data_IF_558412240632
#
_entry.id   IF_558412240632
#
_cell.length_a   1.000
_cell.length_b   1.000
_cell.length_c   1.000
_cell.angle_alpha   90.00
_cell.angle_beta   90.00
_cell.angle_gamma   90.00
#
_symmetry.space_group_name_H-M   'P 1'
#
loop_
_entity.id
_entity.type
_entity.pdbx_description
1 polymer ?
#
# COMPACT_ATOMS: atom_id res chain seq x y z
N UNK A 1 16.05 -21.03 -7.99
CA UNK A 1 14.71 -20.13 -7.29
C UNK A 1 14.06 -20.15 -8.26
N UNK A 2 13.01 -20.90 -8.73
CA UNK A 2 12.27 -20.73 -10.05
C UNK A 2 11.59 -19.82 -10.72
N UNK A 3 12.28 -19.68 -11.81
CA UNK A 3 11.71 -18.42 -12.92
C UNK A 3 9.89 -17.59 -13.09
N UNK A 4 9.42 -19.41 -12.78
CA UNK A 4 8.45 -19.24 -12.71
C UNK A 4 7.73 -18.14 -11.61
N UNK A 5 8.43 -18.30 -10.01
CA UNK A 5 7.97 -17.19 -8.80
C UNK A 5 8.49 -16.03 -8.94
N UNK A 6 9.65 -15.64 -10.21
CA UNK A 6 9.98 -14.69 -10.10
C UNK A 6 9.30 -13.62 -11.54
N UNK A 7 8.24 -14.44 -12.33
CA UNK A 7 7.37 -13.65 -13.08
C UNK A 7 6.46 -13.43 -12.84
N UNK A 8 5.81 -14.81 -11.95
CA UNK A 8 4.91 -14.08 -10.88
C UNK A 8 4.97 -12.85 -9.82
N UNK A 9 6.04 -13.26 -9.36
CA UNK A 9 6.50 -11.39 -8.81
C UNK A 9 6.04 -10.14 -9.45
N UNK A 10 7.26 -10.49 -10.95
CA UNK A 10 7.13 -9.14 -11.36
C UNK A 10 5.78 -9.05 -11.96
N UNK A 11 4.78 -9.84 -12.48
CA UNK A 11 3.72 -9.32 -12.99
C UNK A 11 2.92 -9.05 -11.33
N UNK A 12 2.82 -9.35 -10.27
CA UNK A 12 1.88 -8.95 -9.30
C UNK A 12 2.64 -7.37 -9.10
N UNK A 13 3.99 -7.18 -8.62
CA UNK A 13 4.27 -6.28 -8.70
C UNK A 13 3.88 -4.75 -9.64
N UNK A 14 4.43 -5.28 -10.75
CA UNK A 14 3.78 -4.69 -11.87
C UNK A 14 2.23 -3.80 -11.80
N UNK A 15 1.37 -4.79 -11.94
CA UNK A 15 0.18 -5.07 -11.93
C UNK A 15 -0.72 -4.35 -10.31
N UNK A 16 0.20 -4.60 -9.24
CA UNK A 16 0.58 -3.43 -7.83
C UNK A 16 0.33 -2.15 -7.93
N UNK A 17 1.64 -1.70 -9.01
CA UNK A 17 2.22 -0.32 -8.95
C UNK A 17 1.17 0.10 -10.04
N UNK A 18 0.19 -0.40 -10.75
CA UNK A 18 -0.67 0.09 -11.79
C UNK A 18 -1.75 0.60 -11.24
N UNK A 19 -2.46 -0.64 -10.06
CA UNK A 19 -4.02 -0.29 -8.92
C UNK A 19 -3.39 0.54 -8.05
N UNK A 20 -2.14 0.28 -7.25
CA UNK A 20 -1.76 1.82 -6.52
C UNK A 20 -1.80 2.57 -6.60
N UNK A 21 -1.51 3.14 -7.89
CA UNK A 21 -1.01 4.76 -8.95
C UNK A 21 -2.59 4.91 -8.72
N UNK A 22 -3.51 4.03 -9.05
CA UNK A 22 -5.03 4.78 -9.81
C UNK A 22 -5.77 4.41 -8.02
N UNK A 23 -5.16 3.92 -7.21
CA UNK A 23 -6.50 3.80 -6.07
C UNK A 23 -5.49 5.23 -5.36
N UNK A 24 -4.34 5.76 -5.27
CA UNK A 24 -3.64 6.96 -4.89
C UNK A 24 -4.36 8.46 -5.60
N UNK A 25 -4.34 8.14 -6.68
CA UNK A 25 -4.84 9.19 -7.49
C UNK A 25 -6.14 9.53 -6.84
N UNK A 26 -7.44 8.34 -7.22
CA UNK A 26 -8.65 8.61 -6.47
C UNK A 26 -9.01 8.92 -5.16
N UNK A 27 -8.47 8.53 -4.61
CA UNK A 27 -8.51 8.97 -2.95
C UNK A 27 -7.84 10.52 -2.55
N UNK A 28 -6.91 10.78 -3.21
CA UNK A 28 -6.59 12.38 -3.56
C UNK A 28 -7.07 12.68 -4.44
N UNK A 29 -7.33 12.84 -5.29
CA UNK A 29 -9.00 13.38 -5.72
C UNK A 29 -10.28 13.70 -5.17
N UNK A 30 -10.57 12.57 -4.91
CA UNK A 30 -11.60 12.42 -3.92
C UNK A 30 -11.57 12.95 -1.97
N UNK A 31 -9.99 13.57 -1.49
CA UNK A 31 -10.62 13.64 -0.81
C UNK A 31 -10.04 15.55 -0.19
N UNK A 32 -9.16 15.93 -1.63
CA UNK A 32 -8.77 16.65 -1.54
C UNK A 32 -9.12 17.78 -2.48
N UNK A 33 -9.93 17.47 -3.22
CA UNK A 33 -10.54 17.96 -4.74
C UNK A 33 -9.89 18.47 -5.69
N UNK A 34 -8.15 18.58 -5.72
CA UNK A 34 -7.64 19.05 -6.58
C UNK A 34 -6.86 17.85 -6.88
N UNK A 35 -6.03 17.77 -8.02
CA UNK A 35 -5.24 17.07 -8.63
C UNK A 35 -4.06 16.89 -8.04
N UNK A 36 -3.32 15.40 -7.69
CA UNK A 36 -2.31 15.29 -7.23
C UNK A 36 -0.67 16.00 -7.32
N UNK A 37 -0.37 16.27 -6.02
CA UNK A 37 0.62 17.75 -6.65
C UNK A 37 1.65 16.94 -6.98
N UNK A 38 1.64 17.43 -8.47
CA UNK A 38 3.05 17.17 -9.70
C UNK A 38 4.01 18.05 -9.40
N UNK A 39 4.58 17.74 -8.71
CA UNK A 39 6.37 18.31 -8.51
C UNK A 39 6.93 19.11 -8.96
N UNK A 40 5.89 20.61 -9.10
CA UNK A 40 5.87 22.02 -9.17
C UNK A 40 5.04 22.68 -9.28
N UNK A 41 5.15 23.64 -7.44
CA UNK A 41 4.77 24.84 -7.38
C UNK A 41 4.43 24.88 -5.40
N UNK A 42 4.71 25.90 -5.11
CA UNK A 42 4.90 26.54 -4.02
C UNK A 42 5.67 25.74 -2.72
N UNK A 43 6.81 26.34 -2.25
CA UNK A 43 7.70 25.71 -1.30
C UNK A 43 7.15 26.22 -0.02
N UNK A 44 6.25 27.23 0.14
CA UNK A 44 5.12 27.62 1.33
C UNK A 44 4.12 26.94 1.94
N UNK A 45 3.16 26.11 0.24
CA UNK A 45 2.25 25.26 1.09
C UNK A 45 2.68 23.60 1.39
N UNK A 46 4.68 23.30 1.26
CA UNK A 46 4.97 22.23 1.32
C UNK A 46 4.91 22.14 3.09
N UNK A 47 4.45 22.49 3.96
CA UNK A 47 4.93 22.05 5.12
C UNK A 47 3.50 21.48 5.70
N UNK A 48 2.72 22.22 5.79
CA UNK A 48 0.91 22.22 5.51
C UNK A 48 0.83 20.47 4.70
N UNK A 49 1.49 20.96 3.45
CA UNK A 49 1.20 19.70 2.44
C UNK A 49 2.27 17.95 3.17
N UNK A 50 3.36 18.84 3.31
CA UNK A 50 4.19 17.48 4.30
C UNK A 50 3.56 16.87 5.43
N UNK A 51 3.22 17.83 5.88
CA UNK A 51 2.53 17.20 7.18
C UNK A 51 0.74 16.38 7.27
N UNK A 52 0.27 17.38 5.72
CA UNK A 52 -1.05 16.31 5.53
C UNK A 52 -0.66 14.83 4.98
N UNK A 53 0.57 14.97 4.02
CA UNK A 53 0.64 13.67 3.57
C UNK A 53 1.75 12.69 4.46
N UNK A 54 2.25 13.32 5.02
CA UNK A 54 3.24 12.18 6.53
C UNK A 54 1.76 12.04 7.26
N UNK A 55 0.64 12.82 7.77
CA UNK A 55 -0.16 12.09 8.38
C UNK A 55 -0.76 10.90 7.54
N UNK A 56 -1.41 11.00 6.50
CA UNK A 56 -1.61 10.56 5.06
C UNK A 56 -1.14 9.11 4.71
N UNK A 57 0.22 9.07 4.94
CA UNK A 57 1.24 7.97 4.67
C UNK A 57 1.32 7.00 5.75
N UNK A 58 0.97 7.64 6.61
CA UNK A 58 1.14 7.03 8.46
C UNK A 58 0.01 6.53 8.80
N UNK A 59 -1.32 7.69 8.31
CA UNK A 59 -2.51 6.24 8.41
C UNK A 59 -2.54 5.03 7.53
N UNK A 60 -1.83 5.46 5.83
CA UNK A 60 -2.23 3.91 4.93
C UNK A 60 -0.97 2.88 5.60
N UNK A 61 0.09 3.43 6.05
CA UNK A 61 1.17 2.22 6.56
C UNK A 61 0.64 1.83 7.70
N UNK A 62 -0.21 1.95 8.60
CA UNK A 62 -0.78 1.43 10.16
C UNK A 62 -1.50 0.08 9.46
N UNK A 63 -2.69 0.76 8.71
CA UNK A 63 -3.33 0.16 7.65
C UNK A 63 -3.18 -1.42 7.10
N UNK A 64 -1.68 -1.07 6.55
CA UNK A 64 -1.23 -2.36 5.80
C UNK A 64 -1.06 -3.04 6.40
N UNK A 65 0.15 -2.60 7.94
CA UNK A 65 0.74 -3.37 8.82
C UNK A 65 -0.56 -3.92 9.59
N UNK A 66 -1.66 -3.08 9.94
CA UNK A 66 -2.70 -3.72 10.88
C UNK A 66 -3.51 -5.27 10.08
N UNK A 67 -2.97 -4.76 8.47
CA UNK A 67 -4.05 -5.95 7.69
C UNK A 67 -3.27 -7.05 7.88
N UNK A 68 -1.27 -7.04 7.68
CA UNK A 68 -0.71 -7.77 7.37
C UNK A 68 -0.37 -8.59 8.67
N UNK A 69 0.00 -7.78 9.43
CA UNK A 69 -0.11 -8.51 11.06
C UNK A 69 -1.26 -9.61 11.51
N UNK A 70 -2.34 -9.26 11.30
CA UNK A 70 -4.22 -10.06 11.13
C UNK A 70 -4.18 -11.15 9.89
N UNK A 71 -3.36 -11.01 8.82
CA UNK A 71 -3.58 -11.71 7.88
C UNK A 71 -2.49 -13.06 7.66
N UNK A 72 -1.16 -12.41 8.12
CA UNK A 72 -0.27 -13.77 8.78
C UNK A 72 -0.43 -14.24 10.19
N UNK A 73 -1.49 -13.47 11.01
CA UNK A 73 -1.36 -14.40 12.27
C UNK A 73 -2.82 -15.38 11.84
N UNK A 74 -3.44 -14.82 11.12
CA UNK A 74 -4.83 -16.08 10.17
C UNK A 74 -3.65 -17.21 9.36
N UNK A 75 -2.85 -16.99 8.55
CA UNK A 75 -2.11 -17.99 7.67
C UNK A 75 -1.56 -18.36 8.08
N UNK A 76 -0.62 -18.35 9.33
CA UNK A 76 -0.09 -19.38 10.46
C UNK A 76 -1.00 -19.98 11.55
N UNK A 77 -1.82 -19.30 12.06
CA UNK A 77 -3.11 -20.51 12.52
C UNK A 77 -3.83 -21.34 11.51
N UNK A 78 -4.15 -21.06 10.25
CA UNK A 78 -4.25 -21.97 9.28
C UNK A 78 -3.47 -22.94 9.22
N UNK A 79 -1.95 -22.56 8.88
CA UNK A 79 -0.85 -23.27 8.66
C UNK A 79 -0.59 -24.78 9.96
N UNK A 80 -0.80 -24.10 11.53
CA UNK A 80 -0.82 -24.66 11.88
C UNK A 80 -1.99 -25.71 12.24
N UNK A 81 -2.78 -25.22 12.31
CA UNK A 81 -4.24 -26.53 12.27
C UNK A 81 -3.93 -27.49 11.12
N UNK A 82 -3.44 -27.37 10.27
CA UNK A 82 -3.12 -28.17 9.42
C UNK A 82 -2.10 -29.10 9.40
N UNK A 83 -0.98 -28.75 10.82
CA UNK A 83 0.48 -29.49 10.82
C UNK A 83 0.12 -30.34 11.98
N UNK A 84 -1.30 -29.64 13.03
CA UNK A 84 -1.53 -31.03 13.78
C UNK A 84 -2.28 -32.09 13.83
N UNK A 85 -2.84 -32.23 12.44
CA UNK A 85 -3.68 -33.47 11.94
C UNK A 85 -3.16 -34.64 10.87
N UNK A 86 -1.13 -34.46 11.44
CA UNK A 86 -0.48 -34.95 10.59
C UNK A 86 0.49 -36.03 10.86
#
# INVERSE_FOLDING_TARGET
>A
MNLFIKLLGMGLSLGAGFVGTKLVNTVWEKSTGNQPPSGKEDTATSLRSALTFALISAGVSTVIQVLTSRGTQRAIERFAKSTDIV
#
